data_IF_769314139413
#
_entry.id   IF_769314139413
#
_cell.length_a   1.000
_cell.length_b   1.000
_cell.length_c   1.000
_cell.angle_alpha   90.00
_cell.angle_beta   90.00
_cell.angle_gamma   90.00
#
_symmetry.space_group_name_H-M   'P 1'
#
loop_
_entity.id
_entity.type
_entity.pdbx_description
1 polymer ?
#
# COMPACT_ATOMS: atom_id res chain seq x y z
N UNK A 1 19.78 6.00 12.69
CA UNK A 1 19.00 4.84 13.45
C UNK A 1 17.61 5.95 13.29
N UNK A 2 16.28 5.60 12.01
CA UNK A 2 15.01 5.95 12.17
C UNK A 2 14.81 5.23 13.78
N UNK A 3 14.04 6.00 14.40
CA UNK A 3 12.95 5.33 15.50
C UNK A 3 11.47 4.90 14.81
N UNK A 4 10.93 4.21 14.69
CA UNK A 4 9.54 4.21 14.33
C UNK A 4 8.78 4.52 15.78
N UNK A 5 7.81 4.94 15.70
CA UNK A 5 6.72 4.85 17.03
C UNK A 5 5.75 3.47 16.30
N UNK A 6 5.71 2.65 17.57
CA UNK A 6 4.69 2.16 17.22
C UNK A 6 2.85 2.64 17.47
N UNK A 7 2.16 2.05 16.17
CA UNK A 7 1.44 2.73 15.88
C UNK A 7 -0.07 2.49 17.08
N UNK A 8 0.37 1.22 18.17
CA UNK A 8 -0.77 0.99 19.36
C UNK A 8 -0.50 2.30 20.42
N UNK A 9 0.83 3.23 20.25
CA UNK A 9 1.11 4.12 21.02
C UNK A 9 0.37 5.70 20.90
N UNK A 10 -0.18 5.74 19.30
CA UNK A 10 -0.48 6.76 19.10
C UNK A 10 -1.88 7.21 19.95
N UNK A 11 -1.69 7.34 20.69
CA UNK A 11 -3.02 7.86 21.40
C UNK A 11 -3.31 9.16 21.25
N UNK A 12 -4.33 10.11 20.45
CA UNK A 12 -4.95 11.00 20.49
C UNK A 12 -6.07 11.56 21.56
N UNK A 13 -5.54 11.95 22.09
CA UNK A 13 -6.35 12.81 23.18
C UNK A 13 -8.41 13.05 22.74
N UNK A 14 -9.02 12.35 23.59
CA UNK A 14 -10.45 12.69 23.57
C UNK A 14 -11.21 12.24 22.87
N UNK A 15 -12.34 11.17 23.27
CA UNK A 15 -13.77 10.95 23.09
C UNK A 15 -14.05 9.72 21.54
N UNK A 16 -15.06 9.05 22.02
CA UNK A 16 -15.51 7.58 21.53
C UNK A 16 -14.87 7.00 20.43
N UNK A 17 -14.81 5.57 20.47
CA UNK A 17 -14.14 4.44 20.16
C UNK A 17 -13.17 4.78 19.19
N UNK A 18 -11.97 5.52 19.27
CA UNK A 18 -10.93 5.99 18.13
C UNK A 18 -10.37 4.63 17.72
N UNK A 19 -10.87 4.25 16.74
CA UNK A 19 -10.37 3.08 15.53
C UNK A 19 -9.10 3.78 15.72
N UNK A 20 -7.52 2.88 15.86
CA UNK A 20 -6.65 3.72 15.03
C UNK A 20 -6.44 4.06 13.85
N UNK A 21 -5.52 5.38 13.47
CA UNK A 21 -5.82 5.81 12.40
C UNK A 21 -5.46 4.70 11.33
N UNK A 22 -4.53 3.80 11.55
CA UNK A 22 -4.13 2.88 10.32
C UNK A 22 -4.99 1.99 10.66
N UNK A 23 -5.97 1.63 11.37
CA UNK A 23 -7.40 0.75 11.05
C UNK A 23 -8.41 1.23 10.09
N UNK A 24 -8.53 2.80 10.22
CA UNK A 24 -9.57 3.78 9.65
C UNK A 24 -8.98 4.18 8.56
N UNK A 25 -8.13 4.13 8.01
CA UNK A 25 -7.12 4.49 7.00
C UNK A 25 -7.51 2.71 5.83
N UNK A 26 -7.17 1.54 6.57
CA UNK A 26 -7.38 0.49 5.71
C UNK A 26 -8.53 0.18 5.56
N UNK A 27 -9.64 0.78 6.04
CA UNK A 27 -11.08 0.51 6.11
C UNK A 27 -11.26 1.75 4.90
N UNK A 28 -10.79 3.25 4.96
CA UNK A 28 -10.95 3.86 3.79
C UNK A 28 -10.37 3.11 2.15
N UNK A 29 -9.17 2.95 2.47
CA UNK A 29 -8.25 2.56 1.06
C UNK A 29 -9.36 0.79 0.98
N UNK A 30 -9.77 -0.17 1.51
CA UNK A 30 -10.62 -1.05 1.19
C UNK A 30 -11.58 -0.58 0.73
N UNK A 31 -12.80 0.70 1.13
CA UNK A 31 -13.90 0.77 0.72
C UNK A 31 -13.36 1.31 -0.80
N UNK A 32 -12.35 2.84 -1.15
CA UNK A 32 -11.89 2.47 -2.46
C UNK A 32 -12.11 2.04 -3.53
N UNK A 33 -10.94 0.94 -3.12
CA UNK A 33 -10.44 -0.46 -3.94
C UNK A 33 -11.54 -0.89 -4.94
N UNK A 34 -12.97 -1.17 -3.77
CA UNK A 34 -14.11 -1.57 -4.15
C UNK A 34 -15.20 -0.71 -4.66
N UNK A 35 -14.98 0.20 -5.06
CA UNK A 35 -15.92 1.25 -5.92
C UNK A 35 -15.61 0.94 -7.43
N UNK A 36 -14.47 0.16 -7.60
CA UNK A 36 -14.01 0.35 -8.93
C UNK A 36 -13.23 1.47 -9.62
N UNK A 37 -13.71 2.70 -8.81
CA UNK A 37 -12.84 3.74 -9.82
C UNK A 37 -11.34 4.06 -9.61
N UNK A 38 -10.70 3.70 -10.24
CA UNK A 38 -8.87 3.62 -10.40
C UNK A 38 -8.28 4.94 -10.04
N UNK A 39 -9.11 6.07 -10.25
CA UNK A 39 -8.86 7.55 -9.00
C UNK A 39 -8.10 7.61 -7.28
N UNK A 40 -8.70 5.57 -6.94
CA UNK A 40 -8.09 5.44 -5.87
C UNK A 40 -6.72 5.75 -5.65
N UNK A 41 -5.85 5.63 -6.03
CA UNK A 41 -4.70 5.55 -6.09
C UNK A 41 -3.96 6.50 -5.83
N UNK A 42 -4.43 7.85 -6.71
CA UNK A 42 -3.54 9.03 -6.64
C UNK A 42 -4.26 9.50 -4.70
N UNK A 43 -5.26 9.18 -4.15
CA UNK A 43 -5.85 9.62 -2.92
C UNK A 43 -4.83 9.38 -2.04
N UNK A 44 -4.42 7.89 -2.33
CA UNK A 44 -3.67 7.14 -1.10
C UNK A 44 -2.26 7.33 -1.20
N UNK A 45 -1.66 7.60 -2.44
CA UNK A 45 0.23 7.46 -2.57
C UNK A 45 0.28 8.93 -2.00
N UNK A 46 2.02 8.96 -1.67
CA UNK A 46 2.34 10.15 -1.24
C UNK A 46 2.53 11.12 -2.50
N UNK A 47 1.98 12.61 -1.76
CA UNK A 47 1.47 13.45 -3.25
C UNK A 47 3.19 14.13 -3.84
N UNK A 48 4.29 13.44 -2.71
CA UNK A 48 5.83 13.96 -3.62
C UNK A 48 5.99 13.16 -4.12
N UNK A 49 5.29 12.18 -4.84
CA UNK A 49 5.52 11.18 -5.99
C UNK A 49 5.58 12.02 -7.43
N UNK A 50 4.45 13.31 -6.75
CA UNK A 50 4.07 13.79 -7.68
C UNK A 50 3.61 13.02 -9.13
N UNK A 51 3.40 11.96 -9.38
CA UNK A 51 2.69 11.49 -10.48
C UNK A 51 3.80 10.24 -10.81
N UNK A 52 5.05 10.45 -10.47
CA UNK A 52 6.15 9.62 -11.08
C UNK A 52 6.49 7.92 -10.50
N UNK A 53 4.94 7.18 -10.58
CA UNK A 53 4.96 5.94 -10.62
C UNK A 53 4.16 5.26 -11.64
N UNK A 54 4.93 3.76 -11.41
CA UNK A 54 3.49 3.31 -12.30
C UNK A 54 2.32 2.97 -11.28
N UNK A 55 1.28 3.20 -12.19
CA UNK A 55 -0.16 3.04 -11.07
C UNK A 55 -0.48 1.50 -11.37
N UNK A 56 0.14 0.48 -12.03
CA UNK A 56 0.10 -0.83 -11.82
C UNK A 56 1.14 -1.52 -10.51
N UNK A 57 2.04 -0.94 -10.33
CA UNK A 57 2.73 -1.20 -9.57
C UNK A 57 2.76 -0.53 -8.23
N UNK A 58 1.30 0.68 -8.50
CA UNK A 58 1.58 1.05 -7.07
C UNK A 58 0.03 0.54 -6.25
N UNK A 59 -0.75 -0.07 -7.46
CA UNK A 59 -1.95 -0.50 -6.87
C UNK A 59 -1.50 -1.84 -6.33
N UNK A 60 -0.62 -3.02 -7.09
CA UNK A 60 0.12 -3.88 -6.18
C UNK A 60 0.43 -3.87 -4.92
N UNK A 61 1.70 -2.69 -5.00
CA UNK A 61 1.91 -2.19 -3.45
C UNK A 61 0.80 -1.98 -2.33
N UNK A 62 -0.19 -1.22 -2.88
CA UNK A 62 -1.32 -1.14 -1.68
C UNK A 62 -1.31 -2.31 -1.40
N UNK A 63 -1.77 -3.29 -2.61
CA UNK A 63 -2.92 -4.71 -2.15
C UNK A 63 -1.69 -5.03 -1.07
N UNK A 64 -0.51 -5.40 -1.70
CA UNK A 64 0.57 -6.48 -0.58
C UNK A 64 0.96 -5.38 1.12
N UNK A 65 0.98 -4.42 0.85
CA UNK A 65 0.48 -3.66 2.40
C UNK A 65 -0.20 -3.87 2.82
N UNK A 66 -1.78 -3.78 2.48
CA UNK A 66 -3.13 -4.52 3.04
C UNK A 66 -2.94 -5.43 3.81
N UNK A 67 -2.81 -6.65 2.75
CA UNK A 67 -2.15 -8.35 3.47
C UNK A 67 -1.32 -8.17 4.30
N UNK A 68 -0.35 -7.77 4.17
CA UNK A 68 0.73 -7.55 5.31
C UNK A 68 0.12 -7.54 6.68
N UNK A 69 -1.07 -6.49 6.69
CA UNK A 69 -1.80 -6.53 7.69
C UNK A 69 -3.11 -6.89 8.13
N UNK A 70 -3.62 -7.58 7.47
CA UNK A 70 -4.67 -8.60 7.29
C UNK A 70 -4.85 -8.81 8.83
N UNK A 71 -6.05 -8.61 9.19
CA UNK A 71 -6.72 -9.20 11.07
C UNK A 71 -6.71 -10.45 11.56
N UNK A 72 -6.25 -11.03 10.55
CA UNK A 72 -6.08 -12.67 9.99
C UNK A 72 -5.17 -12.97 9.76
N UNK A 73 -4.44 -13.31 10.86
CA UNK A 73 -2.64 -13.82 11.11
C UNK A 73 -2.57 -14.81 9.91
N UNK A 74 -3.59 -15.53 9.64
CA UNK A 74 -3.19 -16.24 7.98
C UNK A 74 -3.37 -15.95 7.10
N UNK A 75 -4.01 -15.23 7.24
CA UNK A 75 -3.97 -14.30 5.89
C UNK A 75 -2.99 -13.28 5.63
N UNK A 76 -2.00 -13.03 6.43
CA UNK A 76 -1.01 -12.61 6.43
C UNK A 76 0.33 -13.17 5.11
N UNK A 77 0.62 -12.68 4.13
CA UNK A 77 1.37 -13.37 3.18
C UNK A 77 3.16 -13.25 4.06
N UNK A 78 3.49 -14.60 3.38
CA UNK A 78 4.96 -15.16 4.19
C UNK A 78 5.77 -14.00 3.30
N UNK A 79 7.37 -13.59 3.68
CA UNK A 79 8.07 -12.72 3.37
C UNK A 79 8.47 -13.46 1.70
N UNK A 80 8.89 -14.54 1.49
CA UNK A 80 8.80 -15.14 0.04
C UNK A 80 7.69 -14.82 -1.06
N UNK A 81 6.38 -14.93 -0.60
CA UNK A 81 4.86 -14.22 -1.45
C UNK A 81 5.43 -12.84 -1.60
N UNK A 82 5.48 -11.99 -0.62
CA UNK A 82 5.49 -10.83 -0.97
C UNK A 82 6.85 -10.30 -1.86
N UNK A 83 8.38 -10.91 -1.58
CA UNK A 83 9.22 -11.09 -2.44
C UNK A 83 8.54 -11.21 -4.02
N UNK A 84 7.85 -12.74 -4.22
CA UNK A 84 7.63 -12.81 -5.23
C UNK A 84 6.47 -11.87 -5.97
N UNK A 85 5.63 -11.34 -5.32
CA UNK A 85 4.78 -10.28 -5.70
C UNK A 85 5.55 -9.22 -6.39
N UNK A 86 6.61 -8.64 -5.57
CA UNK A 86 7.35 -7.57 -5.85
C UNK A 86 8.32 -8.06 -7.21
N UNK A 87 8.39 -8.84 -7.30
CA UNK A 87 9.34 -9.04 -8.40
C UNK A 87 8.82 -9.16 -9.57
N UNK A 88 7.09 -9.73 -9.25
CA UNK A 88 6.25 -9.70 -10.88
C UNK A 88 6.17 -8.33 -11.20
N UNK A 89 5.91 -7.21 -9.92
CA UNK A 89 5.68 -6.03 -10.28
C UNK A 89 7.00 -5.44 -11.16
N UNK A 90 7.92 -5.69 -11.22
CA UNK A 90 9.26 -4.54 -12.19
C UNK A 90 9.10 -5.18 -13.50
N UNK A 91 8.69 -6.07 -13.79
CA UNK A 91 8.65 -6.93 -15.27
C UNK A 91 8.22 -6.22 -16.18
N UNK A 92 7.19 -5.18 -15.72
CA UNK A 92 6.37 -3.91 -16.48
C UNK A 92 7.50 -3.19 -17.29
N UNK A 93 8.58 -2.97 -16.55
CA UNK A 93 9.39 -1.93 -17.27
C UNK A 93 10.33 -2.41 -17.61
N UNK A 94 10.35 -4.07 -18.11
CA UNK A 94 11.59 -4.29 -19.01
C UNK A 94 11.42 -4.30 -20.72
N UNK A 95 10.04 -3.82 -21.17
CA UNK A 95 10.05 -3.68 -22.81
C UNK A 95 10.27 -2.51 -23.24
N UNK A 96 10.91 -1.22 -22.79
CA UNK A 96 11.20 -0.11 -23.52
C UNK A 96 12.50 0.30 -23.68
N UNK A 97 13.48 -0.26 -23.88
CA UNK A 97 14.45 0.53 -24.86
C UNK A 97 14.72 -0.32 -26.13
N UNK A 98 14.35 0.26 -26.95
CA UNK A 98 14.54 -0.30 -28.57
C UNK A 98 16.52 0.31 -28.43
N UNK A 99 17.32 -0.64 -28.81
CA UNK A 99 19.15 -0.18 -29.23
C UNK A 99 18.48 1.00 -30.07
N UNK A 100 19.56 2.50 -29.95
CA UNK A 100 20.59 2.76 -30.61
C UNK A 100 21.04 4.01 -29.97
N UNK A 101 22.13 3.64 -29.76
CA UNK A 101 23.84 4.24 -30.47
C UNK A 101 24.57 3.54 -29.80
#
# INVERSE_FOLDING_TARGET
>A
MIKGIRLSNWVVEETEEQEAELTKFVRIVKTKIQCGEDSWIEDILDPRLEGQFSRNQAAILVEIGLSCIDDDRNKRPTMDSVVQALQECQDELVTYTPNNL
#
